data_IF_464856507362
#
_entry.id   IF_464856507362
#
_cell.length_a   1.000
_cell.length_b   1.000
_cell.length_c   1.000
_cell.angle_alpha   90.00
_cell.angle_beta   90.00
_cell.angle_gamma   90.00
#
_symmetry.space_group_name_H-M   'P 1'
#
loop_
_entity.id
_entity.type
_entity.pdbx_description
1 polymer ?
#
# COMPACT_ATOMS: atom_id res chain seq x y z
N UNK A 1 17.85 -49.49 -35.19
CA UNK A 1 17.15 -49.92 -34.68
C UNK A 1 17.69 -50.13 -32.95
N UNK A 2 17.49 -48.94 -32.27
CA UNK A 2 16.13 -48.56 -31.78
C UNK A 2 16.26 -47.35 -31.12
N UNK A 3 15.49 -45.97 -31.24
CA UNK A 3 13.92 -46.19 -30.61
C UNK A 3 14.10 -46.35 -29.41
N UNK A 4 13.58 -45.52 -27.97
CA UNK A 4 12.41 -44.25 -28.25
C UNK A 4 12.64 -43.78 -26.72
N UNK A 5 11.64 -42.45 -26.77
CA UNK A 5 12.14 -41.58 -25.69
C UNK A 5 11.51 -42.11 -24.75
N UNK A 6 11.66 -41.35 -23.11
CA UNK A 6 10.73 -40.99 -21.90
C UNK A 6 10.83 -39.85 -22.11
N UNK A 7 9.98 -38.71 -21.96
CA UNK A 7 10.00 -37.35 -21.44
C UNK A 7 9.40 -37.77 -19.85
N UNK A 8 9.55 -37.26 -18.87
CA UNK A 8 9.07 -37.31 -17.95
C UNK A 8 8.19 -35.89 -17.45
N UNK A 9 7.26 -36.28 -18.13
CA UNK A 9 6.09 -34.93 -17.96
C UNK A 9 5.69 -34.89 -16.33
N UNK A 10 6.55 -33.90 -15.19
CA UNK A 10 6.01 -33.46 -14.00
C UNK A 10 4.92 -32.64 -14.21
N UNK A 11 3.20 -32.74 -14.41
CA UNK A 11 2.27 -31.95 -13.93
C UNK A 11 2.70 -31.03 -12.25
N UNK A 12 3.33 -30.09 -12.77
CA UNK A 12 3.14 -29.56 -10.91
C UNK A 12 1.82 -28.63 -11.03
N UNK A 13 0.58 -28.89 -10.80
CA UNK A 13 -0.54 -27.85 -10.34
C UNK A 13 -0.18 -27.76 -9.22
N UNK A 14 -0.32 -26.43 -9.96
CA UNK A 14 -0.47 -24.89 -8.89
C UNK A 14 -1.59 -24.80 -8.96
N UNK A 15 -2.19 -24.26 -7.63
CA UNK A 15 -3.41 -23.37 -7.08
C UNK A 15 -3.33 -22.06 -8.53
N UNK A 16 -4.64 -21.48 -8.59
CA UNK A 16 -4.78 -20.86 -9.03
C UNK A 16 -4.56 -19.32 -8.59
N UNK A 17 -3.49 -18.07 -9.21
CA UNK A 17 -2.83 -17.17 -8.74
C UNK A 17 -4.26 -16.39 -7.79
N UNK A 18 -4.11 -16.07 -6.79
CA UNK A 18 -5.26 -14.87 -5.90
C UNK A 18 -4.92 -13.53 -6.52
N UNK A 19 -6.03 -13.15 -6.39
CA UNK A 19 -6.24 -11.85 -6.89
C UNK A 19 -5.70 -11.04 -6.33
N UNK A 20 -4.09 -10.66 -7.23
CA UNK A 20 -3.55 -9.69 -6.73
C UNK A 20 -4.39 -8.47 -6.79
N UNK A 21 -4.21 -7.80 -6.09
CA UNK A 21 -4.98 -6.58 -5.48
C UNK A 21 -4.12 -5.42 -5.61
N UNK A 22 -3.78 -4.86 -6.72
CA UNK A 22 -2.81 -3.77 -7.65
C UNK A 22 -3.36 -3.16 -6.75
N UNK A 23 -2.63 -2.71 -5.29
CA UNK A 23 -2.45 -1.37 -5.00
C UNK A 23 -2.31 -0.12 -5.45
N UNK A 24 -3.60 0.13 -6.51
CA UNK A 24 -2.91 1.25 -7.40
C UNK A 24 -2.34 2.40 -6.64
N UNK A 25 -0.99 2.78 -6.38
CA UNK A 25 -0.44 3.48 -5.93
C UNK A 25 -1.03 4.98 -6.40
N UNK A 26 -2.11 5.53 -5.90
CA UNK A 26 -2.80 6.97 -6.21
C UNK A 26 -1.90 8.04 -5.87
N UNK A 27 -1.11 8.86 -6.54
CA UNK A 27 -0.45 9.94 -5.80
C UNK A 27 -1.27 10.76 -5.33
N UNK A 28 -0.74 11.07 -4.15
CA UNK A 28 -1.50 11.72 -3.82
C UNK A 28 -2.02 13.38 -3.98
N UNK A 29 -1.12 13.83 -4.81
CA UNK A 29 -0.87 15.50 -5.59
C UNK A 29 -2.23 15.60 -6.54
N UNK A 30 -2.78 14.40 -7.36
CA UNK A 30 -3.84 14.10 -8.66
C UNK A 30 -4.90 13.81 -7.35
N UNK A 31 -4.93 13.87 -6.40
CA UNK A 31 -6.87 13.57 -5.16
C UNK A 31 -7.61 15.22 -5.37
N UNK A 32 -8.15 15.10 -6.15
CA UNK A 32 -9.63 15.66 -6.02
C UNK A 32 -10.10 16.48 -4.40
N UNK A 33 -9.75 17.59 -4.41
CA UNK A 33 -10.09 18.08 -2.95
C UNK A 33 -11.55 18.87 -2.92
N UNK A 34 -12.28 17.50 -2.76
CA UNK A 34 -13.74 17.96 -3.12
C UNK A 34 -14.84 18.10 -1.62
N UNK A 35 -14.38 17.87 -0.32
CA UNK A 35 -14.68 17.65 1.06
C UNK A 35 -13.67 17.59 1.73
N UNK A 36 -14.00 18.53 3.16
CA UNK A 36 -13.36 18.28 4.50
C UNK A 36 -12.44 16.99 4.68
N UNK A 37 -13.18 15.62 4.36
CA UNK A 37 -12.89 14.06 5.12
C UNK A 37 -11.83 13.89 3.93
N UNK A 38 -11.28 13.91 2.41
CA UNK A 38 -10.79 14.10 1.41
C UNK A 38 -9.49 14.88 1.62
N UNK A 39 -9.61 16.25 2.20
CA UNK A 39 -9.03 16.75 2.67
C UNK A 39 -8.04 16.48 3.53
N UNK A 40 -8.32 16.32 4.81
CA UNK A 40 -7.98 15.51 5.81
C UNK A 40 -7.49 14.26 5.70
N UNK A 41 -7.13 13.73 4.64
CA UNK A 41 -6.87 12.10 4.01
C UNK A 41 -5.87 12.25 3.22
N UNK A 42 -6.05 13.56 2.72
CA UNK A 42 -4.76 13.85 1.43
C UNK A 42 -3.49 14.64 2.30
N UNK A 43 -3.82 15.04 3.36
CA UNK A 43 -2.63 15.89 4.60
C UNK A 43 -2.45 14.88 5.53
N UNK A 44 -2.86 14.17 5.65
CA UNK A 44 -2.48 12.44 6.78
C UNK A 44 -1.44 11.89 5.66
N UNK A 45 -1.73 11.59 4.46
CA UNK A 45 -1.06 11.07 3.39
C UNK A 45 0.34 11.80 3.08
N UNK A 46 0.31 12.98 2.99
CA UNK A 46 0.90 13.75 3.06
C UNK A 46 2.48 13.28 4.20
N UNK A 47 1.93 13.72 5.11
CA UNK A 47 2.65 13.36 6.51
C UNK A 47 3.21 12.36 6.98
N UNK A 48 2.41 11.27 5.73
CA UNK A 48 3.12 9.85 5.96
C UNK A 48 4.23 9.49 4.91
N UNK A 49 4.32 10.36 3.76
CA UNK A 49 4.95 10.38 2.82
C UNK A 49 6.47 10.65 3.55
N UNK A 50 6.16 12.09 4.23
CA UNK A 50 7.20 13.16 5.22
C UNK A 50 8.09 11.77 5.79
N UNK A 51 7.09 11.37 6.54
CA UNK A 51 7.74 10.52 7.79
C UNK A 51 8.55 8.89 7.48
N UNK A 52 8.09 8.60 6.42
CA UNK A 52 8.94 7.67 5.55
C UNK A 52 10.25 8.41 4.88
N UNK A 53 10.30 9.48 4.47
CA UNK A 53 11.57 10.04 4.42
C UNK A 53 12.05 10.74 5.42
N UNK A 54 12.06 10.55 6.45
CA UNK A 54 12.92 11.13 7.94
C UNK A 54 12.86 12.23 7.49
N UNK A 55 11.74 13.26 7.22
CA UNK A 55 11.55 14.45 7.46
C UNK A 55 11.15 14.85 8.92
N UNK A 56 10.71 14.08 9.77
CA UNK A 56 10.25 14.34 11.17
C UNK A 56 11.43 13.46 12.13
N UNK A 57 11.94 14.06 13.02
CA UNK A 57 12.39 13.10 14.20
C UNK A 57 11.51 12.12 14.66
N UNK A 58 11.90 11.68 15.70
CA UNK A 58 10.85 10.48 16.20
C UNK A 58 9.71 11.11 16.74
N UNK A 59 10.66 12.20 17.83
CA UNK A 59 9.53 12.91 18.62
C UNK A 59 8.03 13.75 18.17
N UNK A 60 8.50 14.18 16.86
CA UNK A 60 8.01 15.13 16.09
C UNK A 60 7.14 14.33 15.53
N UNK A 61 7.46 12.99 14.97
CA UNK A 61 6.56 11.99 14.46
C UNK A 61 5.37 11.68 15.40
N UNK A 62 6.05 11.34 16.63
CA UNK A 62 5.08 11.01 17.84
C UNK A 62 3.90 12.10 17.99
N UNK A 63 4.07 13.35 17.86
CA UNK A 63 3.67 14.34 18.16
C UNK A 63 2.58 14.81 16.95
N UNK A 64 2.68 14.34 15.73
CA UNK A 64 1.98 14.42 14.59
C UNK A 64 0.81 13.55 14.54
N UNK A 65 1.72 12.13 15.66
CA UNK A 65 0.93 11.29 15.38
C UNK A 65 -0.65 11.33 16.19
N UNK A 66 -0.37 11.85 17.53
CA UNK A 66 -1.57 12.10 18.53
C UNK A 66 -2.60 13.14 18.17
N UNK A 67 -2.01 14.24 16.86
CA UNK A 67 -2.89 15.23 16.67
C UNK A 67 -3.66 14.49 15.47
N UNK A 68 -3.39 13.32 14.28
CA UNK A 68 -3.99 12.83 13.91
C UNK A 68 -5.00 11.41 14.36
N UNK A 69 -4.57 11.40 15.56
CA UNK A 69 -5.57 10.83 16.47
C UNK A 69 -6.99 11.14 17.05
N UNK A 70 -6.91 12.58 16.96
CA UNK A 70 -7.78 13.22 17.39
C UNK A 70 -9.09 12.90 16.58
N UNK A 71 -8.70 13.23 15.15
CA UNK A 71 -9.29 13.17 13.65
C UNK A 71 -10.13 12.17 13.38
N UNK A 72 -9.16 10.22 14.20
CA UNK A 72 -9.61 9.32 13.64
C UNK A 72 -11.01 9.07 14.78
N UNK A 73 -12.51 9.30 13.85
CA UNK A 73 -13.43 8.75 14.71
C UNK A 73 -13.32 6.97 15.20
N UNK A 74 -13.71 6.85 15.95
CA UNK A 74 -13.98 5.38 16.71
C UNK A 74 -14.77 5.29 16.07
N UNK A 75 -14.57 3.64 15.33
CA UNK A 75 -15.45 2.93 14.38
C UNK A 75 -16.02 1.86 15.74
#
# INVERSE_FOLDING_TARGET
MESVATTTTEEVNSPPPAPVTEQKEIRLVDVPINDENTALNVMVGFLNVAHKRGVFTIDESAKIWECISKFQKPQ
#
